data_IF_636942013133
#
_entry.id   IF_636942013133
#
_cell.length_a   1.000
_cell.length_b   1.000
_cell.length_c   1.000
_cell.angle_alpha   90.00
_cell.angle_beta   90.00
_cell.angle_gamma   90.00
#
_symmetry.space_group_name_H-M   'P 1'
#
loop_
_entity.id
_entity.type
_entity.pdbx_description
1 polymer ?
#
# COMPACT_ATOMS: atom_id res chain seq x y z
N UNK A 1 22.46 3.52 7.28
CA UNK A 1 20.87 3.70 6.79
C UNK A 1 20.63 4.35 5.35
N UNK A 2 20.91 5.55 4.86
CA UNK A 2 20.07 6.16 4.22
C UNK A 2 21.23 5.74 3.13
N UNK A 3 22.99 5.10 3.24
CA UNK A 3 23.17 5.07 2.22
C UNK A 3 23.11 3.15 1.51
N UNK A 4 22.64 2.51 2.55
CA UNK A 4 22.06 1.99 2.10
C UNK A 4 20.45 1.51 1.27
N UNK A 5 19.59 3.26 2.00
CA UNK A 5 18.54 2.89 0.97
C UNK A 5 18.48 3.46 -0.20
N UNK A 6 20.29 4.80 -0.45
CA UNK A 6 20.10 5.14 -2.07
C UNK A 6 21.13 3.83 -2.94
N UNK A 7 21.37 2.72 -1.87
CA UNK A 7 22.24 1.28 -2.86
C UNK A 7 20.80 0.54 -3.16
N UNK A 8 19.96 0.54 -2.54
CA UNK A 8 18.90 0.02 -3.25
C UNK A 8 18.06 1.04 -4.05
N UNK A 9 17.74 2.11 -4.39
CA UNK A 9 17.32 3.17 -5.08
C UNK A 9 17.85 2.86 -6.54
N UNK A 10 19.30 2.98 -6.61
CA UNK A 10 20.74 2.38 -7.98
C UNK A 10 20.50 1.54 -8.00
N UNK A 11 20.05 0.02 -7.10
CA UNK A 11 19.72 -1.24 -7.79
C UNK A 11 19.04 -0.69 -8.78
N UNK A 12 17.63 -0.72 -8.13
CA UNK A 12 16.22 -0.80 -8.79
C UNK A 12 16.30 0.28 -10.25
N UNK A 13 17.19 1.09 -10.05
CA UNK A 13 17.44 1.99 -11.11
C UNK A 13 17.98 1.46 -12.32
N UNK A 14 18.93 0.83 -12.12
CA UNK A 14 20.29 0.10 -12.96
C UNK A 14 19.71 -1.35 -13.59
N UNK A 15 17.99 -1.19 -13.17
CA UNK A 15 17.28 -2.96 -13.59
C UNK A 15 16.56 -2.12 -14.46
N UNK A 16 16.83 -0.38 -14.51
CA UNK A 16 15.55 -0.38 -15.37
C UNK A 16 14.29 0.01 -14.85
N UNK A 17 13.97 0.42 -13.28
CA UNK A 17 13.12 0.58 -13.03
C UNK A 17 11.94 -0.74 -12.43
N UNK A 18 10.58 0.31 -12.35
CA UNK A 18 9.42 -1.03 -11.93
C UNK A 18 8.56 -1.21 -13.55
N UNK A 19 8.63 -1.91 -13.26
CA UNK A 19 7.82 -2.66 -15.09
C UNK A 19 5.82 -2.83 -14.45
N UNK A 20 5.86 -3.53 -13.09
CA UNK A 20 4.75 -3.95 -12.55
C UNK A 20 4.58 -3.89 -11.11
N UNK A 21 3.94 -2.99 -10.17
CA UNK A 21 3.60 -2.75 -8.78
C UNK A 21 2.77 -3.57 -8.33
N UNK A 22 2.97 -4.88 -7.44
CA UNK A 22 1.95 -5.02 -6.49
C UNK A 22 1.61 -4.55 -4.96
N UNK A 23 0.02 -4.44 -5.16
CA UNK A 23 0.34 -3.86 -4.00
C UNK A 23 -1.61 -4.36 -3.42
N UNK A 24 -1.32 -4.17 -1.92
CA UNK A 24 -2.89 -4.84 -1.16
C UNK A 24 -3.16 -3.23 -1.15
N UNK A 25 -4.55 -3.66 -0.28
CA UNK A 25 -5.74 -2.54 0.14
C UNK A 25 -5.64 -2.52 1.82
N UNK A 26 -4.52 -1.42 2.26
CA UNK A 26 -4.52 -1.19 3.87
C UNK A 26 -5.84 -0.39 4.29
N UNK A 27 -6.64 -0.85 4.83
CA UNK A 27 -7.81 -0.05 5.65
C UNK A 27 -7.08 0.80 6.68
N UNK A 28 -7.41 2.03 6.98
CA UNK A 28 -6.92 2.65 8.17
C UNK A 28 -7.98 3.64 8.64
N UNK A 29 -7.95 4.14 9.60
CA UNK A 29 -9.12 4.95 10.69
C UNK A 29 -9.82 5.76 9.34
N UNK A 30 -10.77 6.00 10.07
CA UNK A 30 -11.92 6.91 8.74
C UNK A 30 -11.96 6.94 7.93
N UNK A 31 -12.27 5.43 7.33
CA UNK A 31 -11.87 4.59 6.05
C UNK A 31 -10.80 5.38 5.22
N UNK A 32 -9.80 5.92 5.83
CA UNK A 32 -8.77 6.02 4.94
C UNK A 32 -7.84 4.80 4.28
N UNK A 33 -6.92 4.91 3.68
CA UNK A 33 -6.16 3.78 3.32
C UNK A 33 -4.70 3.88 2.91
N UNK A 34 -3.64 3.32 3.70
CA UNK A 34 -2.51 3.36 3.51
C UNK A 34 -2.03 2.56 1.91
N UNK A 35 -0.52 3.44 1.55
CA UNK A 35 -0.46 3.13 0.22
C UNK A 35 1.19 2.56 0.75
N UNK A 36 1.51 1.01 0.26
CA UNK A 36 2.73 0.37 0.87
C UNK A 36 2.76 0.08 2.36
N UNK A 37 3.87 1.42 2.95
CA UNK A 37 4.05 1.84 4.65
C UNK A 37 3.82 2.85 4.84
N UNK A 38 2.84 3.82 3.88
CA UNK A 38 2.49 4.72 4.18
C UNK A 38 1.34 5.57 4.26
N UNK A 39 1.71 5.73 5.77
CA UNK A 39 -0.24 5.89 6.49
C UNK A 39 -0.30 7.11 6.11
N UNK A 40 -1.72 7.61 6.97
CA UNK A 40 -1.97 9.10 7.27
C UNK A 40 -1.63 9.86 8.31
N UNK A 41 -1.14 10.93 7.23
CA UNK A 41 -0.36 12.16 8.04
C UNK A 41 0.91 11.84 8.44
N UNK A 42 1.78 11.06 7.53
CA UNK A 42 3.22 10.42 7.47
C UNK A 42 3.91 11.94 6.59
N UNK A 43 3.20 13.05 5.83
CA UNK A 43 3.88 13.96 4.96
C UNK A 43 4.64 13.44 3.62
N UNK A 44 4.61 12.15 3.44
CA UNK A 44 5.09 11.89 1.71
C UNK A 44 4.16 12.58 0.56
N UNK A 45 5.48 12.88 0.21
CA UNK A 45 4.98 14.01 -0.86
C UNK A 45 5.00 13.43 -2.45
N UNK A 46 4.91 13.50 -3.55
CA UNK A 46 5.18 12.97 -4.67
C UNK A 46 6.29 12.74 -5.41
N UNK A 47 7.24 13.44 -4.28
CA UNK A 47 8.80 13.45 -5.14
C UNK A 47 9.61 12.48 -4.14
N UNK A 48 8.71 11.69 -2.86
CA UNK A 48 9.70 10.78 -2.17
C UNK A 48 9.07 9.40 -2.84
N UNK A 49 11.07 9.15 -3.30
CA UNK A 49 10.99 7.86 -3.66
C UNK A 49 10.72 6.74 -2.76
N UNK A 50 11.61 6.57 -1.61
CA UNK A 50 11.49 6.10 -0.53
C UNK A 50 11.32 6.07 1.03
N UNK A 51 10.92 5.67 1.56
CA UNK A 51 11.18 6.30 3.42
C UNK A 51 11.73 4.86 4.04
N UNK A 52 11.94 5.30 5.66
CA UNK A 52 12.14 4.22 6.78
C UNK A 52 11.75 4.11 7.79
N UNK A 53 10.99 3.39 8.02
CA UNK A 53 9.52 3.44 9.32
C UNK A 53 10.53 2.18 10.31
N UNK A 54 10.44 3.00 10.99
CA UNK A 54 10.61 1.91 12.95
C UNK A 54 9.32 1.55 12.87
N UNK A 55 9.63 -0.53 12.96
CA UNK A 55 8.53 -1.28 12.82
C UNK A 55 8.37 -1.49 14.51
N UNK A 56 6.82 -1.56 14.74
CA UNK A 56 6.44 -1.77 16.04
C UNK A 56 6.42 -3.57 16.10
N UNK A 57 6.14 -3.84 17.55
CA UNK A 57 6.25 -5.34 17.27
C UNK A 57 4.84 -5.73 17.09
N UNK A 58 3.62 -4.65 17.13
CA UNK A 58 2.41 -4.98 16.33
C UNK A 58 2.63 -5.70 14.63
N UNK A 59 2.94 -4.49 14.22
CA UNK A 59 3.58 -5.25 12.35
C UNK A 59 4.58 -6.00 12.79
N UNK A 60 5.66 -6.18 13.49
CA UNK A 60 6.48 -7.20 13.31
C UNK A 60 5.81 -8.62 13.39
N UNK A 61 4.56 -8.88 14.48
CA UNK A 61 3.96 -10.19 14.94
C UNK A 61 3.00 -10.04 13.74
N UNK A 62 2.61 -8.99 12.93
CA UNK A 62 1.63 -9.40 11.76
C UNK A 62 1.99 -9.95 10.80
N UNK A 63 3.39 -9.63 10.45
CA UNK A 63 4.48 -9.81 9.20
C UNK A 63 4.89 -11.01 9.37
N UNK A 64 5.18 -11.50 10.46
CA UNK A 64 5.63 -12.77 11.48
C UNK A 64 4.01 -14.32 10.59
N UNK A 65 3.53 -14.28 11.48
CA UNK A 65 2.47 -14.50 11.27
C UNK A 65 1.82 -14.73 9.72
N UNK A 66 1.82 -13.88 8.93
CA UNK A 66 1.57 -13.79 7.77
C UNK A 66 2.75 -15.00 6.85
N UNK A 67 3.41 -14.54 7.24
CA UNK A 67 4.74 -15.63 6.86
C UNK A 67 4.79 -16.59 6.69
N UNK A 68 4.38 -17.73 8.33
CA UNK A 68 4.00 -18.56 8.57
C UNK A 68 3.00 -19.61 7.99
N UNK A 69 1.77 -18.41 7.12
CA UNK A 69 0.64 -18.93 6.75
C UNK A 69 0.74 -19.07 5.46
N UNK A 70 1.62 -18.59 4.35
CA UNK A 70 2.09 -18.41 3.14
C UNK A 70 2.46 -19.80 2.86
N UNK A 71 2.35 -20.83 3.20
CA UNK A 71 2.53 -22.29 2.34
C UNK A 71 4.18 -22.60 2.60
N UNK A 72 5.08 -21.42 2.28
CA UNK A 72 6.53 -21.72 2.83
C UNK A 72 7.05 -22.66 4.11
N UNK A 73 8.13 -22.79 4.01
CA UNK A 73 9.05 -23.64 4.99
C UNK A 73 9.53 -22.22 5.24
N UNK A 74 9.19 -22.30 6.79
CA UNK A 74 9.57 -20.96 7.64
C UNK A 74 10.43 -22.09 8.87
N UNK A 75 11.83 -21.81 8.90
CA UNK A 75 12.92 -22.24 9.80
C UNK A 75 12.74 -21.30 10.95
N UNK A 76 12.99 -21.97 11.99
CA UNK A 76 13.54 -20.52 13.21
C UNK A 76 14.55 -19.68 13.30
N UNK A 77 15.49 -19.89 12.21
CA UNK A 77 16.60 -19.42 11.95
C UNK A 77 15.45 -17.76 10.98
N UNK A 78 15.02 -17.91 10.41
CA UNK A 78 13.93 -17.03 9.05
C UNK A 78 13.39 -16.49 10.21
N UNK A 79 12.70 -16.55 11.38
CA UNK A 79 12.16 -16.02 12.34
C UNK A 79 12.79 -15.30 13.20
N UNK A 80 14.07 -15.65 13.97
CA UNK A 80 14.65 -14.69 14.32
C UNK A 80 15.18 -13.97 13.64
N UNK A 81 15.57 -13.95 12.19
CA UNK A 81 16.17 -13.01 11.45
C UNK A 81 15.30 -12.12 11.50
N UNK A 82 13.78 -12.11 10.84
CA UNK A 82 12.59 -11.12 11.27
C UNK A 82 12.64 -10.58 12.29
N UNK A 83 12.86 -11.25 13.41
CA UNK A 83 12.30 -10.56 14.61
C UNK A 83 13.96 -9.15 14.85
N UNK A 84 14.78 -9.80 14.57
CA UNK A 84 16.07 -8.69 14.31
C UNK A 84 15.62 -7.19 13.99
N UNK A 85 14.67 -7.32 12.79
CA UNK A 85 14.30 -6.05 12.17
C UNK A 85 13.41 -5.29 13.05
N UNK A 86 14.49 -3.79 12.79
CA UNK A 86 13.66 -2.71 13.46
C UNK A 86 13.20 -1.65 12.40
N UNK A 87 13.21 -1.75 11.32
CA UNK A 87 12.43 -1.05 10.18
C UNK A 87 12.19 -1.65 9.48
N UNK A 88 11.39 -0.42 8.34
CA UNK A 88 10.61 -1.31 7.51
C UNK A 88 11.08 -0.16 6.23
N UNK A 89 11.76 -0.52 4.81
CA UNK A 89 11.95 0.22 3.54
C UNK A 89 10.55 -0.03 3.06
N UNK A 90 10.05 1.06 3.01
CA UNK A 90 9.20 1.08 2.20
C UNK A 90 9.57 1.84 0.40
N UNK A 91 8.88 1.68 -0.67
CA UNK A 91 8.91 2.44 -1.66
C UNK A 91 7.34 3.94 -1.18
N UNK A 92 7.98 4.96 -1.91
CA UNK A 92 7.51 6.55 -1.79
C UNK A 92 6.76 6.37 -3.19
N UNK A 93 5.79 6.94 -3.33
CA UNK A 93 4.65 7.97 -4.19
C UNK A 93 5.37 8.13 -5.63
N UNK A 94 6.80 8.77 -5.45
CA UNK A 94 7.45 8.68 -6.61
C UNK A 94 7.49 7.28 -7.57
N UNK A 95 8.34 6.34 -6.51
CA UNK A 95 8.86 5.10 -7.45
C UNK A 95 7.09 4.20 -7.65
N UNK A 96 6.26 4.51 -6.80
CA UNK A 96 5.12 3.84 -7.32
C UNK A 96 4.37 4.56 -8.40
N UNK A 97 4.51 5.11 -8.30
CA UNK A 97 3.46 5.92 -9.67
C UNK A 97 4.58 6.11 -10.84
N UNK A 98 5.67 5.94 -10.71
CA UNK A 98 6.78 5.84 -11.82
C UNK A 98 6.91 4.48 -12.28
N UNK A 99 5.59 3.23 -11.84
CA UNK A 99 6.04 1.96 -12.29
C UNK A 99 4.78 2.28 -13.71
N UNK A 100 5.45 1.45 -14.96
CA UNK A 100 4.64 0.89 -16.23
C UNK A 100 3.00 0.65 -15.92
N UNK A 101 3.16 -0.20 -14.82
CA UNK A 101 1.64 -0.44 -14.65
C UNK A 101 1.24 -0.71 -12.90
N UNK A 102 0.55 -0.47 -12.46
CA UNK A 102 0.20 -1.12 -10.89
C UNK A 102 -1.29 -1.78 -11.13
N UNK A 103 -0.67 -2.84 -9.93
CA UNK A 103 -1.90 -4.11 -10.16
C UNK A 103 -2.40 -3.97 -8.53
N UNK A 104 -3.26 -3.77 -8.00
CA UNK A 104 -4.20 -3.56 -6.83
C UNK A 104 -5.19 -4.90 -6.59
N UNK A 105 -4.53 -5.82 -5.65
CA UNK A 105 -5.06 -6.83 -4.69
C UNK A 105 -6.01 -6.83 -3.95
N UNK A 106 -7.39 -6.58 -3.97
CA UNK A 106 -8.18 -5.98 -2.54
C UNK A 106 -9.38 -7.19 -2.38
N UNK A 107 -8.83 -8.19 -1.38
CA UNK A 107 -9.64 -9.28 -0.71
C UNK A 107 -9.68 -8.97 0.50
N UNK A 108 -10.10 -10.28 1.72
CA UNK A 108 -10.49 -10.82 2.86
C UNK A 108 -11.40 -9.65 3.31
N UNK A 109 -12.36 -8.99 3.01
CA UNK A 109 -13.29 -8.35 3.17
C UNK A 109 -13.96 -9.04 4.40
N UNK A 110 -14.05 -9.89 4.45
CA UNK A 110 -14.87 -10.91 5.42
C UNK A 110 -14.06 -10.99 6.65
N UNK A 111 -12.80 -10.65 6.72
CA UNK A 111 -11.69 -10.69 8.03
C UNK A 111 -10.97 -9.49 8.19
N UNK A 112 -11.08 -8.64 7.59
CA UNK A 112 -11.01 -7.09 7.34
C UNK A 112 -12.12 -6.22 6.90
N UNK A 113 -13.44 -6.10 7.77
CA UNK A 113 -14.48 -5.58 7.03
C UNK A 113 -14.42 -4.08 6.49
N UNK A 114 -13.54 -3.39 7.01
CA UNK A 114 -12.86 -1.96 7.00
C UNK A 114 -12.05 -1.84 5.54
N UNK A 115 -11.96 -2.74 4.86
CA UNK A 115 -11.35 -2.78 3.43
C UNK A 115 -12.81 -2.07 2.57
N UNK A 116 -14.19 -2.23 3.15
CA UNK A 116 -14.99 -2.47 2.10
C UNK A 116 -14.87 -0.88 1.94
N UNK A 117 -15.55 0.41 3.29
CA UNK A 117 -15.53 1.69 3.23
C UNK A 117 -14.23 2.26 2.62
N UNK A 118 -12.91 1.74 3.36
CA UNK A 118 -11.67 2.19 2.47
C UNK A 118 -12.11 2.57 1.22
N UNK A 119 -12.09 0.95 0.11
CA UNK A 119 -12.39 0.90 -1.19
C UNK A 119 -12.96 1.54 -1.95
N UNK A 120 -14.28 2.08 -0.86
CA UNK A 120 -15.13 2.73 -1.82
C UNK A 120 -14.55 4.39 -1.67
N UNK A 121 -14.32 4.61 -0.17
CA UNK A 121 -13.14 6.31 -0.47
C UNK A 121 -12.74 6.53 -1.12
N UNK A 122 -11.66 5.46 -1.53
CA UNK A 122 -10.48 5.44 -2.60
C UNK A 122 -11.51 5.85 -4.39
N UNK A 123 -12.43 4.70 -4.12
CA UNK A 123 -12.95 5.54 -5.87
C UNK A 123 -14.05 6.65 -6.13
N UNK A 124 -14.46 6.85 -4.67
CA UNK A 124 -15.29 7.93 -5.13
C UNK A 124 -15.26 9.31 -4.43
N UNK A 125 -13.27 9.39 -3.43
CA UNK A 125 -13.56 10.47 -3.34
C UNK A 125 -13.01 11.68 -4.39
N UNK A 126 -13.39 12.46 -4.52
CA UNK A 126 -13.16 13.97 -5.13
C UNK A 126 -11.73 14.77 -5.10
N UNK A 127 -11.09 13.89 -5.69
CA UNK A 127 -9.30 14.48 -5.87
C UNK A 127 -9.16 16.08 -6.35
N UNK A 128 -8.85 17.02 -5.64
CA UNK A 128 -8.71 18.70 -6.13
C UNK A 128 -7.61 18.79 -6.93
N UNK A 129 -7.96 19.82 -7.79
CA UNK A 129 -6.84 20.62 -8.60
C UNK A 129 -6.23 21.44 -8.07
N UNK A 130 -6.30 22.04 -6.93
CA UNK A 130 -5.88 22.98 -6.13
C UNK A 130 -4.64 21.76 -5.38
N UNK A 131 -2.61 22.11 -6.06
CA UNK A 131 -2.00 21.02 -5.48
C UNK A 131 -2.23 21.25 -3.77
N UNK A 132 -2.25 22.32 -2.87
CA UNK A 132 -2.18 22.35 -1.91
C UNK A 132 -3.32 21.32 -1.35
N UNK A 133 -4.66 21.52 -1.57
CA UNK A 133 -5.49 20.38 -1.06
C UNK A 133 -5.58 19.35 -1.23
N UNK A 134 -4.66 19.11 -3.05
CA UNK A 134 -4.86 17.55 -3.15
C UNK A 134 -3.35 17.10 -2.28
N UNK A 135 -2.56 17.75 -2.06
CA UNK A 135 -1.27 17.02 -1.24
C UNK A 135 -1.99 17.14 0.01
N UNK A 136 -2.86 17.74 0.84
CA UNK A 136 -3.97 17.32 1.77
C UNK A 136 -4.33 16.07 2.27
N UNK A 137 -5.17 15.89 1.06
CA UNK A 137 -6.34 14.84 0.58
C UNK A 137 -5.33 13.68 0.69
N UNK A 138 -4.11 13.60 -0.15
CA UNK A 138 -3.14 12.43 -0.25
C UNK A 138 -2.43 12.09 1.10
N UNK A 139 -2.18 13.30 1.36
CA UNK A 139 -1.65 12.61 3.13
C UNK A 139 -3.00 11.85 3.80
N UNK A 140 -3.83 12.96 3.82
CA UNK A 140 -5.38 11.98 5.04
C UNK A 140 -5.49 10.53 4.33
N UNK A 141 -5.27 10.60 3.36
CA UNK A 141 -5.61 8.91 2.27
C UNK A 141 -4.64 8.64 1.25
N UNK A 142 -3.46 7.94 1.83
CA UNK A 142 -2.18 7.51 0.82
C UNK A 142 -2.85 7.04 0.01
N UNK A 143 -3.46 6.31 -0.21
CA UNK A 143 -4.09 5.29 -0.88
C UNK A 143 -4.93 5.79 -2.41
N UNK A 144 -5.07 7.00 -2.22
CA UNK A 144 -5.92 8.15 -3.64
C UNK A 144 -4.82 8.70 -4.35
N UNK A 145 -3.12 8.53 -3.93
CA UNK A 145 -2.02 8.11 -4.59
C UNK A 145 -2.55 7.51 -6.10
N UNK A 146 -2.55 6.09 -5.88
CA UNK A 146 -3.41 5.14 -7.36
C UNK A 146 -4.30 6.31 -7.96
N UNK A 147 -4.88 6.81 -7.66
CA UNK A 147 -5.86 7.17 -8.70
C UNK A 147 -5.08 8.55 -9.82
N UNK A 148 -4.05 8.45 -9.37
CA UNK A 148 -2.92 9.48 -10.10
C UNK A 148 -2.16 9.01 -11.46
N UNK A 149 -2.16 7.31 -11.17
CA UNK A 149 -1.68 7.17 -12.07
C UNK A 149 -2.30 5.95 -13.42
N UNK A 150 -1.81 6.63 -14.89
CA UNK A 150 -2.53 5.83 -15.62
C UNK A 150 -2.99 4.96 -15.92
N UNK A 151 -2.02 3.69 -15.73
CA UNK A 151 -2.51 2.40 -16.11
C UNK A 151 -2.48 1.39 -14.35
N UNK A 152 -3.50 1.40 -13.79
CA UNK A 152 -4.02 0.60 -12.72
C UNK A 152 -5.03 -0.54 -13.71
N UNK A 153 -4.54 -1.85 -12.41
CA UNK A 153 -6.07 -3.01 -12.66
C UNK A 153 -5.91 -3.15 -11.29
N UNK A 154 -7.31 -2.82 -10.60
CA UNK A 154 -7.61 -3.80 -8.90
C UNK A 154 -8.24 -4.93 -9.52
N UNK A 155 -7.78 -5.59 -8.77
CA UNK A 155 -8.02 -7.57 -8.51
C UNK A 155 -9.30 -7.31 -7.25
N UNK A 156 -10.43 -7.34 -7.76
CA UNK A 156 -11.50 -7.13 -6.09
C UNK A 156 -12.20 -8.70 -6.24
N UNK A 157 -12.55 -8.97 -4.60
CA UNK A 157 -13.34 -10.12 -4.62
C UNK A 157 -14.38 -9.82 -4.27
N UNK A 158 -15.50 -10.62 -4.70
CA UNK A 158 -16.78 -9.75 -4.62
C UNK A 158 -17.38 -9.68 -3.12
N UNK A 159 -16.94 -10.11 -1.42
CA UNK A 159 -17.02 -9.82 -0.78
C UNK A 159 -16.58 -8.45 -0.03
N UNK A 160 -15.57 -7.49 -1.15
CA UNK A 160 -15.44 -6.41 -0.79
C UNK A 160 -16.49 -5.48 -1.36
N UNK A 161 -17.37 -5.95 -2.65
CA UNK A 161 -18.23 -5.19 -2.79
C UNK A 161 -19.80 -5.33 -2.54
N UNK A 162 -19.65 -6.24 -1.84
CA UNK A 162 -20.87 -6.86 -0.68
C UNK A 162 -21.59 -5.74 -0.07
N UNK A 163 -21.96 -4.24 -0.01
CA UNK A 163 -22.76 -3.82 0.45
C UNK A 163 -24.05 -4.33 0.77
N UNK A 164 -24.60 -4.97 2.20
CA UNK A 164 -25.68 -5.01 2.53
C UNK A 164 -26.88 -4.31 1.65
N UNK A 165 -27.28 -5.37 0.48
CA UNK A 165 -28.62 -5.10 0.30
C UNK A 165 -28.14 -3.89 -1.36
N UNK A 166 -28.61 -4.72 -3.21
CA UNK A 166 -29.56 -4.00 -4.42
C UNK A 166 -28.21 -4.36 -5.11
N UNK A 167 -28.74 -4.83 -6.42
CA UNK A 167 -28.51 -4.94 -7.81
C UNK A 167 -27.49 -4.37 -8.44
N UNK A 168 -26.65 -5.02 -9.21
CA UNK A 168 -25.98 -4.58 -9.95
C UNK A 168 -26.17 -4.26 -11.29
N UNK A 169 -27.04 -2.84 -11.38
CA UNK A 169 -26.87 -1.77 -12.75
C UNK A 169 -25.33 -2.55 -13.53
N UNK A 170 -25.18 -2.97 -14.69
CA UNK A 170 -24.02 -2.91 -15.62
C UNK A 170 -23.96 -1.44 -16.44
N UNK A 171 -22.89 -0.96 -16.73
CA UNK A 171 -22.59 -0.01 -16.91
C UNK A 171 -21.43 -1.08 -18.22
#
# INVERSE_FOLDING_TARGET
METELERYLEKLESLGGIDIFFLGLGPEAGAASHLAYIKPGSGASADDWAGVIPISSSILEHHINKFKVGGSTVTAADEEECRSATHILTLGPAAILKSKRIVQSIVDASTAPAKRESYRRVLEADISSNPEQRAAQLDENPGLWLRLHGNIRSLVLPDVLETGEREYRKL
#
